data_IF_739444794658
#
_entry.id   IF_739444794658
#
_cell.length_a   1.000
_cell.length_b   1.000
_cell.length_c   1.000
_cell.angle_alpha   90.00
_cell.angle_beta   90.00
_cell.angle_gamma   90.00
#
_symmetry.space_group_name_H-M   'P 1'
#
loop_
_entity.id
_entity.type
_entity.pdbx_description
1 polymer ?
#
# COMPACT_ATOMS: atom_id res chain seq x y z
N UNK A 1 4.76 -18.16 6.77
CA UNK A 1 5.44 -17.18 6.41
C UNK A 1 5.86 -16.42 7.67
N UNK A 2 5.45 -15.91 8.87
CA UNK A 2 5.73 -15.20 9.71
C UNK A 2 6.97 -15.53 10.68
N UNK A 3 7.90 -17.08 10.68
CA UNK A 3 8.79 -17.54 11.66
C UNK A 3 9.17 -16.84 11.74
N UNK A 4 10.20 -15.59 11.07
CA UNK A 4 11.18 -15.05 11.28
C UNK A 4 11.28 -13.53 11.81
N UNK A 5 9.89 -13.34 12.56
CA UNK A 5 9.56 -12.02 13.32
C UNK A 5 9.37 -12.91 14.65
N UNK A 6 9.21 -11.21 15.75
CA UNK A 6 9.65 -11.57 16.53
C UNK A 6 7.98 -12.34 17.35
N UNK A 7 7.88 -13.54 18.33
CA UNK A 7 7.07 -13.89 18.56
C UNK A 7 5.91 -12.52 19.16
N UNK A 8 5.98 -11.32 19.84
CA UNK A 8 4.77 -10.67 19.95
C UNK A 8 3.91 -10.31 18.38
N UNK A 9 4.85 -10.14 17.30
CA UNK A 9 4.53 -9.66 16.06
C UNK A 9 3.55 -11.16 15.72
N UNK A 10 4.07 -12.18 15.78
CA UNK A 10 3.09 -13.63 15.34
C UNK A 10 1.35 -13.77 16.18
N UNK A 11 1.73 -13.11 17.78
CA UNK A 11 0.52 -13.50 18.42
C UNK A 11 -0.21 -12.62 17.97
N UNK A 12 0.05 -11.14 17.66
CA UNK A 12 -0.89 -10.32 17.32
C UNK A 12 -1.44 -10.62 15.97
N UNK A 13 -0.60 -10.77 14.92
CA UNK A 13 -1.13 -11.11 13.74
C UNK A 13 -1.95 -12.25 13.79
N UNK A 14 -2.19 -13.46 14.62
CA UNK A 14 -2.38 -14.60 14.85
C UNK A 14 -4.17 -14.05 14.79
N UNK A 15 -4.26 -13.37 15.50
CA UNK A 15 -5.62 -12.65 16.06
C UNK A 15 -6.64 -11.85 14.57
N UNK A 16 -5.93 -11.89 13.54
CA UNK A 16 -6.78 -11.37 12.13
C UNK A 16 -7.12 -12.93 11.86
N UNK A 17 -7.94 -13.80 11.40
CA UNK A 17 -8.28 -14.84 10.53
C UNK A 17 -7.94 -14.37 8.98
N UNK A 18 -8.54 -13.48 8.79
CA UNK A 18 -7.81 -12.70 6.96
C UNK A 18 -6.89 -12.60 6.66
N UNK A 19 -5.74 -11.94 7.75
CA UNK A 19 -4.40 -11.61 7.65
C UNK A 19 -4.07 -13.07 7.56
N UNK A 20 -4.20 -14.29 8.31
CA UNK A 20 -3.96 -15.58 8.80
C UNK A 20 -3.76 -16.22 7.27
N UNK A 21 -5.12 -16.40 6.18
CA UNK A 21 -5.51 -16.66 5.17
C UNK A 21 -4.68 -16.10 3.82
N UNK A 22 -4.53 -14.69 4.13
CA UNK A 22 -3.90 -14.27 2.89
C UNK A 22 -2.47 -14.37 3.30
N UNK A 23 -1.61 -14.64 4.24
CA UNK A 23 -0.29 -14.83 4.07
C UNK A 23 -0.59 -16.46 3.64
N UNK A 24 -1.29 -17.50 3.93
CA UNK A 24 -1.30 -18.72 3.38
C UNK A 24 -1.31 -18.75 2.03
N UNK A 25 -2.34 -17.89 1.23
CA UNK A 25 -2.69 -17.81 0.14
C UNK A 25 -0.90 -17.49 -0.41
N UNK A 26 -0.44 -16.29 0.36
CA UNK A 26 0.76 -15.50 -0.22
C UNK A 26 1.71 -16.89 -0.44
N UNK A 27 2.01 -17.64 0.22
CA UNK A 27 3.24 -18.41 0.67
C UNK A 27 3.27 -19.97 -0.14
N UNK A 28 1.57 -20.00 -0.41
CA UNK A 28 1.44 -20.89 -1.18
C UNK A 28 1.77 -20.52 -3.33
N UNK A 29 2.15 -19.22 -2.85
CA UNK A 29 2.06 -18.57 -4.20
C UNK A 29 3.34 -18.01 -4.50
N UNK A 30 4.78 -18.65 -3.93
CA UNK A 30 5.94 -18.43 -3.35
C UNK A 30 5.97 -16.80 -2.88
N UNK A 31 5.22 -16.27 -2.14
CA UNK A 31 5.50 -14.97 -1.36
C UNK A 31 6.69 -15.39 0.02
N UNK A 32 7.75 -14.43 0.45
CA UNK A 32 8.32 -14.86 1.42
C UNK A 32 8.00 -13.42 2.47
N UNK A 33 8.07 -13.70 3.64
CA UNK A 33 8.59 -12.52 4.28
C UNK A 33 9.42 -12.59 4.97
N UNK A 34 10.30 -11.32 4.97
CA UNK A 34 11.62 -11.39 5.74
C UNK A 34 12.04 -9.78 6.22
N UNK A 35 13.05 -10.09 7.27
CA UNK A 35 13.35 -8.85 8.40
C UNK A 35 14.42 -7.80 7.53
N UNK A 36 14.13 -6.34 7.35
CA UNK A 36 14.45 -5.55 6.34
C UNK A 36 15.88 -5.36 7.20
N UNK A 37 16.29 -3.84 6.63
CA UNK A 37 17.27 -3.00 7.45
C UNK A 37 16.91 -1.92 8.41
N UNK A 38 17.28 -2.26 9.60
CA UNK A 38 16.86 -1.33 10.83
C UNK A 38 16.39 0.40 9.89
N UNK A 39 15.42 0.77 9.58
CA UNK A 39 15.27 2.27 9.24
C UNK A 39 15.50 2.78 7.83
N UNK A 40 15.37 1.54 6.87
CA UNK A 40 15.25 0.97 5.79
C UNK A 40 14.05 0.85 5.37
N UNK A 41 12.88 0.93 5.77
CA UNK A 41 11.35 0.91 5.24
C UNK A 41 10.79 -0.30 5.20
N UNK A 42 9.32 -0.39 5.24
CA UNK A 42 8.96 -1.77 4.93
C UNK A 42 8.15 -1.71 3.25
N UNK A 43 8.11 -2.47 2.47
CA UNK A 43 7.58 -2.97 0.91
C UNK A 43 7.26 -4.17 1.04
N UNK A 44 6.39 -4.59 -0.13
CA UNK A 44 6.21 -5.72 -1.03
C UNK A 44 6.61 -5.47 -2.21
N UNK A 45 8.01 -5.85 -2.80
CA UNK A 45 8.49 -6.87 -4.19
C UNK A 45 7.65 -7.73 -4.80
N UNK A 46 6.94 -7.18 -5.60
CA UNK A 46 6.22 -8.21 -6.81
C UNK A 46 6.45 -8.96 -7.38
N UNK A 47 8.70 -8.24 -7.60
CA UNK A 47 9.34 -9.38 -8.75
C UNK A 47 9.89 -10.11 -8.03
N UNK A 48 10.74 -10.01 -6.79
CA UNK A 48 11.25 -11.35 -5.84
C UNK A 48 9.94 -12.02 -5.18
N UNK A 49 8.72 -11.41 -5.27
CA UNK A 49 7.68 -12.14 -4.22
C UNK A 49 8.01 -12.10 -2.77
N UNK A 50 8.77 -10.62 -2.69
CA UNK A 50 9.29 -10.39 -0.91
C UNK A 50 8.54 -9.47 -0.21
N UNK A 51 8.02 -9.73 0.90
CA UNK A 51 7.55 -8.76 1.58
C UNK A 51 8.56 -8.26 2.86
N UNK A 52 9.30 -7.17 2.85
CA UNK A 52 10.71 -6.77 3.80
C UNK A 52 9.62 -5.77 4.63
N UNK A 53 9.76 -6.66 5.75
CA UNK A 53 9.79 -5.38 7.26
C UNK A 53 10.67 -4.65 8.52
N UNK A 54 10.75 -3.10 7.74
CA UNK A 54 11.84 -2.31 8.99
C UNK A 54 11.68 -3.21 10.46
N UNK A 55 12.43 -3.42 10.91
CA UNK A 55 12.49 -3.83 12.51
C UNK A 55 12.49 -2.91 13.13
N UNK A 56 12.78 -1.10 13.08
CA UNK A 56 12.51 -0.25 13.77
C UNK A 56 11.31 0.12 13.94
N UNK A 57 10.02 -0.51 14.60
CA UNK A 57 8.95 -0.20 14.55
C UNK A 57 8.26 -0.99 16.14
N UNK A 58 7.38 -0.56 17.08
CA UNK A 58 7.02 -1.95 17.44
C UNK A 58 6.02 -3.04 16.78
N UNK A 59 5.77 -4.13 18.07
CA UNK A 59 5.25 -4.84 17.29
C UNK A 59 3.70 -4.65 16.95
N UNK A 60 3.07 -4.33 17.18
CA UNK A 60 1.57 -3.42 16.89
C UNK A 60 1.66 -2.87 15.86
N UNK A 61 2.97 -1.86 15.54
CA UNK A 61 3.44 -1.04 14.29
C UNK A 61 3.95 -2.31 12.96
N UNK A 62 4.39 -3.06 13.71
CA UNK A 62 5.09 -4.32 12.39
C UNK A 62 3.57 -4.72 11.62
N UNK A 63 2.96 -5.24 12.84
CA UNK A 63 1.28 -6.10 12.54
C UNK A 63 0.45 -4.92 11.47
N UNK A 64 0.41 -3.58 11.83
CA UNK A 64 -0.33 -3.03 10.72
C UNK A 64 0.22 -2.83 9.05
N UNK A 65 1.80 -2.18 9.87
CA UNK A 65 2.68 -2.78 8.09
C UNK A 65 2.45 -3.97 7.71
N UNK A 66 2.56 -5.08 8.09
CA UNK A 66 2.59 -6.85 7.75
C UNK A 66 0.96 -6.63 6.66
N UNK A 67 0.17 -5.98 7.30
CA UNK A 67 -1.43 -5.95 6.59
C UNK A 67 -1.26 -4.70 5.26
N UNK A 68 -0.73 -3.84 5.31
CA UNK A 68 -0.43 -3.29 4.57
C UNK A 68 -0.26 -3.61 3.58
N UNK A 69 1.47 -4.57 3.36
CA UNK A 69 2.12 -4.67 2.53
C UNK A 69 1.57 -6.27 1.74
N UNK A 70 1.05 -6.94 2.77
CA UNK A 70 0.21 -8.31 1.84
C UNK A 70 -1.00 -7.61 1.33
N UNK A 71 -2.13 -6.48 1.36
CA UNK A 71 -2.75 -5.53 0.78
C UNK A 71 -1.79 -5.59 -0.64
N UNK A 72 -0.65 -5.05 -0.69
CA UNK A 72 -0.13 -4.93 -2.02
C UNK A 72 -0.02 -6.16 -2.53
N UNK A 73 1.01 -7.43 -1.79
CA UNK A 73 1.22 -8.73 -2.46
C UNK A 73 0.11 -9.15 -2.95
N UNK A 74 -1.59 -9.24 -2.43
CA UNK A 74 -2.72 -9.43 -2.61
C UNK A 74 -3.34 -9.13 -3.57
N UNK A 75 -3.39 -7.44 -3.86
CA UNK A 75 -4.24 -6.83 -5.22
C UNK A 75 -3.30 -6.85 -5.88
N UNK A 76 -4.17 -7.24 -7.25
CA UNK A 76 -3.43 -6.64 -8.52
C UNK A 76 -2.97 -5.16 -8.82
N UNK A 77 -1.81 -4.32 -8.60
CA UNK A 77 -1.71 -3.59 -8.96
C UNK A 77 -2.24 -2.73 -10.56
N UNK A 78 -3.01 -1.76 -10.79
CA UNK A 78 -3.50 -1.36 -11.77
C UNK A 78 -2.40 -1.01 -12.57
N UNK A 79 -2.57 -1.52 -14.06
CA UNK A 79 -1.47 -1.44 -14.85
C UNK A 79 -1.07 0.29 -15.24
N UNK A 80 0.04 0.63 -15.75
CA UNK A 80 0.24 2.00 -16.13
C UNK A 80 -0.22 2.34 -17.25
N UNK A 81 -1.06 3.32 -17.39
CA UNK A 81 -1.92 3.81 -18.93
C UNK A 81 -0.52 4.11 -19.40
N UNK A 82 -0.82 3.70 -20.37
CA UNK A 82 -0.25 4.33 -21.76
C UNK A 82 -0.57 5.69 -21.97
N UNK A 83 0.47 6.56 -22.73
CA UNK A 83 -0.29 7.70 -23.01
C UNK A 83 -0.30 7.80 -24.37
N UNK A 84 -1.69 8.43 -24.35
CA UNK A 84 -2.74 8.92 -26.16
C UNK A 84 -1.96 9.84 -26.71
N UNK A 85 -2.30 9.74 -28.18
CA UNK A 85 -1.45 10.86 -28.85
C UNK A 85 -2.07 12.44 -28.14
N UNK A 86 -3.07 12.21 -27.56
CA UNK A 86 -3.49 13.95 -26.63
C UNK A 86 -3.80 13.99 -25.73
N UNK A 87 -3.19 13.34 -25.11
CA UNK A 87 -2.75 13.13 -23.74
C UNK A 87 -1.49 14.17 -23.04
N UNK A 88 -1.60 15.21 -22.33
CA UNK A 88 -0.28 15.91 -21.86
C UNK A 88 0.10 15.06 -20.83
N UNK A 89 1.53 15.87 -20.69
CA UNK A 89 2.50 15.65 -19.39
C UNK A 89 1.73 15.17 -18.27
N UNK A 90 1.29 16.27 -18.07
CA UNK A 90 -0.01 16.18 -16.58
C UNK A 90 -0.31 15.45 -16.68
N UNK A 91 -1.75 15.11 -18.10
CA UNK A 91 -2.61 14.11 -17.73
C UNK A 91 -1.99 12.64 -17.29
N UNK A 92 -1.21 12.57 -18.47
CA UNK A 92 -0.65 11.36 -18.26
C UNK A 92 0.39 11.10 -17.18
N UNK A 93 0.87 11.75 -16.26
CA UNK A 93 1.68 11.82 -15.18
C UNK A 93 0.60 11.31 -13.79
N UNK A 94 -0.91 11.91 -13.60
CA UNK A 94 -1.37 12.45 -13.15
C UNK A 94 -2.67 10.68 -13.02
N UNK A 95 -2.44 10.46 -14.60
CA UNK A 95 -3.64 9.17 -14.63
C UNK A 95 -2.20 8.00 -13.74
N UNK A 96 -1.18 8.19 -13.80
CA UNK A 96 -0.48 7.33 -13.61
C UNK A 96 -0.08 7.02 -11.75
N UNK A 97 -0.48 8.60 -11.42
CA UNK A 97 -0.07 8.68 -10.05
C UNK A 97 -1.47 8.32 -9.48
N UNK A 98 -2.61 8.37 -9.93
CA UNK A 98 -3.83 8.06 -9.40
C UNK A 98 -3.94 6.20 -9.53
N UNK A 99 -3.60 5.55 -10.23
CA UNK A 99 -3.43 3.93 -10.42
C UNK A 99 -2.42 3.75 -8.97
N UNK A 100 -1.05 4.31 -8.92
CA UNK A 100 -0.39 4.10 -7.88
C UNK A 100 -1.37 4.25 -6.53
N UNK A 101 -2.31 5.53 -5.99
CA UNK A 101 -2.88 5.47 -5.57
C UNK A 101 -3.91 4.40 -5.66
N UNK A 102 -4.72 4.09 -6.49
CA UNK A 102 -5.34 3.19 -6.10
C UNK A 102 -4.81 1.74 -5.46
N UNK A 103 -3.69 1.18 -5.86
CA UNK A 103 -2.69 0.22 -4.99
C UNK A 103 -2.44 0.48 -3.50
N UNK A 104 -2.17 1.86 -2.73
CA UNK A 104 -2.34 2.48 -1.91
C UNK A 104 -3.67 2.07 -1.24
N UNK A 105 -4.47 2.45 -1.85
CA UNK A 105 -5.69 2.38 -1.38
C UNK A 105 -6.48 1.03 -0.61
N UNK A 106 -5.86 0.11 -1.74
CA UNK A 106 -6.15 -1.41 -1.48
C UNK A 106 -5.46 -1.75 -0.07
N UNK A 107 -4.20 -1.32 -0.39
CA UNK A 107 -2.96 -1.64 0.75
C UNK A 107 -3.80 -1.37 2.44
N UNK A 108 -4.16 0.05 2.36
CA UNK A 108 -5.24 0.70 3.37
C UNK A 108 -6.27 -0.35 3.60
N UNK A 109 -6.83 -0.25 2.86
CA UNK A 109 -8.10 -1.09 3.22
C UNK A 109 -8.11 -2.12 3.99
N UNK A 110 -7.08 -2.90 3.32
CA UNK A 110 -7.05 -4.48 3.83
C UNK A 110 -6.02 -4.12 5.46
N UNK A 111 -5.06 -2.96 5.72
CA UNK A 111 -4.81 -2.62 7.24
C UNK A 111 -6.22 -2.71 7.95
N UNK A 112 -6.78 -1.47 7.86
CA UNK A 112 -8.19 -0.94 8.65
C UNK A 112 -9.25 -2.14 8.93
N UNK A 113 -9.43 -3.54 7.95
CA UNK A 113 -10.27 -4.77 8.34
C UNK A 113 -8.86 -5.35 8.98
N UNK A 114 -7.54 -5.61 9.07
CA UNK A 114 -7.24 -6.44 9.63
C UNK A 114 -7.11 -5.91 11.74
N UNK A 115 -6.72 -4.68 11.54
CA UNK A 115 -6.66 -3.68 12.63
C UNK A 115 -8.31 -4.12 13.49
N UNK A 116 -9.63 -3.70 12.71
CA UNK A 116 -10.94 -4.31 13.10
C UNK A 116 -10.81 -5.89 13.90
N UNK A 117 -10.18 -6.84 12.66
CA UNK A 117 -10.56 -7.90 13.37
C UNK A 117 -9.30 -7.86 14.50
N UNK A 118 -8.90 -7.91 15.07
CA UNK A 118 -7.54 -7.65 15.66
C UNK A 118 -7.90 -7.29 17.20
N UNK A 119 -9.19 -6.35 16.97
CA UNK A 119 -9.57 -5.26 17.88
C UNK A 119 -10.92 -6.20 18.63
N UNK A 120 -11.65 -6.95 17.54
CA UNK A 120 -13.14 -7.25 17.69
C UNK A 120 -12.55 -8.46 18.84
N UNK A 121 -11.04 -9.30 18.39
CA UNK A 121 -10.58 -10.26 19.14
C UNK A 121 -10.07 -10.44 20.30
N UNK A 122 -10.12 -8.41 20.95
CA UNK A 122 -9.56 -8.32 21.66
C UNK A 122 -8.20 -8.22 21.99
N UNK A 123 -7.52 -7.97 20.51
CA UNK A 123 -6.34 -7.86 20.48
C UNK A 123 -5.83 -6.12 20.92
N UNK A 124 -4.34 -5.84 21.37
CA UNK A 124 -3.87 -4.37 20.54
C UNK A 124 -4.60 -3.57 19.21
N UNK A 125 -4.76 -2.38 19.75
CA UNK A 125 -4.59 -1.72 18.50
C UNK A 125 -3.76 -1.44 17.86
N UNK A 126 -3.45 -1.75 16.75
CA UNK A 126 -2.16 -1.92 16.03
C UNK A 126 -1.94 -0.79 15.41
N UNK A 127 -2.97 0.19 14.91
CA UNK A 127 -2.83 1.99 14.59
C UNK A 127 -3.24 1.39 13.06
N UNK A 128 -2.66 2.31 12.13
CA UNK A 128 -2.86 2.64 10.61
C UNK A 128 -1.08 2.55 9.82
N UNK A 129 -1.20 2.05 9.02
CA UNK A 129 -0.03 3.04 8.19
C UNK A 129 0.11 3.96 7.78
N UNK A 130 0.97 5.15 7.91
CA UNK A 130 0.34 6.05 7.96
C UNK A 130 0.57 7.79 9.44
N UNK A 131 -0.34 8.41 9.41
CA UNK A 131 -0.29 9.54 10.28
C UNK A 131 -1.69 10.10 10.79
N UNK A 132 -2.27 9.24 9.79
CA UNK A 132 -3.90 9.57 9.73
C UNK A 132 -4.95 8.38 9.74
N UNK A 133 -4.59 7.84 11.12
CA UNK A 133 -5.08 6.89 11.86
C UNK A 133 -6.88 7.07 11.93
N UNK A 134 -7.79 8.27 12.49
CA UNK A 134 -8.80 8.27 12.81
C UNK A 134 -9.49 8.33 11.47
N UNK A 135 -8.95 9.32 10.26
CA UNK A 135 -9.79 9.50 8.66
C UNK A 135 -9.13 7.80 7.93
N UNK A 136 -8.58 7.15 8.36
CA UNK A 136 -8.84 5.56 7.56
C UNK A 136 -9.43 4.81 8.59
N UNK A 137 -9.74 5.10 9.53
CA UNK A 137 -10.77 4.21 10.47
C UNK A 137 -11.78 4.46 10.16
N UNK A 138 -12.01 6.17 9.70
CA UNK A 138 -13.60 6.71 9.38
C UNK A 138 -13.91 6.32 7.70
N UNK A 139 -12.94 6.32 6.89
CA UNK A 139 -13.56 5.63 5.98
C UNK A 139 -13.69 3.89 5.69
N UNK A 140 -13.10 3.36 6.46
CA UNK A 140 -13.19 1.82 6.71
C UNK A 140 -14.80 1.18 7.62
N UNK A 141 -14.99 2.35 8.30
CA UNK A 141 -16.65 2.39 9.11
C UNK A 141 -17.43 2.55 8.06
N UNK A 142 -17.14 3.26 7.31
CA UNK A 142 -18.16 3.99 6.04
C UNK A 142 -18.69 2.73 4.88
N UNK A 143 -16.93 2.30 4.80
CA UNK A 143 -17.23 1.19 3.59
C UNK A 143 -18.02 -0.50 5.00
N UNK A 144 -17.85 -0.35 5.49
CA UNK A 144 -18.50 -1.75 6.51
C UNK A 144 -19.77 -1.87 6.62
N UNK A 145 -20.28 -0.71 6.79
CA UNK A 145 -21.44 -0.18 7.41
C UNK A 145 -22.52 0.43 5.93
N UNK A 146 -21.59 -0.31 4.80
CA UNK A 146 -22.72 -0.19 3.81
C UNK A 146 -22.62 1.27 2.77
N UNK A 147 -21.95 2.34 3.41
CA UNK A 147 -22.06 3.62 2.66
C UNK A 147 -21.35 4.16 1.51
N UNK A 148 -20.28 3.09 1.60
CA UNK A 148 -19.17 3.23 0.94
C UNK A 148 -19.30 2.00 -0.03
N UNK A 149 -19.07 1.84 -1.39
CA UNK A 149 -18.98 0.67 -2.06
C UNK A 149 -17.13 0.36 -1.37
N UNK A 150 -16.37 -0.29 -2.33
CA UNK A 150 -15.18 -1.05 -2.20
C UNK A 150 -14.25 0.17 -2.96
N UNK A 151 -14.36 0.27 -4.17
CA UNK A 151 -14.05 1.22 -4.98
C UNK A 151 -14.08 2.78 -4.36
N UNK A 152 -14.91 3.05 -4.11
CA UNK A 152 -15.33 4.36 -3.51
C UNK A 152 -14.30 4.52 -2.15
N UNK A 153 -14.05 3.62 -1.19
CA UNK A 153 -13.18 3.20 -0.48
C UNK A 153 -11.74 3.25 -0.62
N UNK A 154 -11.42 2.85 -0.96
CA UNK A 154 -10.45 2.04 -2.05
C UNK A 154 -9.61 3.88 -2.18
N UNK A 155 -10.51 4.65 -3.45
CA UNK A 155 -10.48 5.83 -3.84
C UNK A 155 -9.55 6.74 -2.13
N UNK A 156 -10.80 6.63 -1.43
CA UNK A 156 -11.05 7.75 -0.46
C UNK A 156 -9.50 7.70 0.35
N UNK A 157 -9.30 6.10 0.23
CA UNK A 157 -7.99 5.57 1.30
C UNK A 157 -6.17 5.84 0.79
N UNK A 158 -7.12 5.75 -0.94
CA UNK A 158 -5.80 6.09 -1.77
C UNK A 158 -5.41 7.71 -1.44
N UNK A 159 -6.67 8.67 -1.86
CA UNK A 159 -6.64 9.90 -1.35
C UNK A 159 -5.64 10.55 -0.04
N UNK A 160 -6.39 9.73 0.89
CA UNK A 160 -5.92 10.32 2.26
C UNK A 160 -4.10 9.78 2.49
N UNK A 161 -3.39 8.89 1.58
CA UNK A 161 -2.25 8.22 1.94
C UNK A 161 -1.17 9.24 0.57
N UNK A 162 -1.91 9.66 -0.18
CA UNK A 162 -1.14 10.58 -1.84
C UNK A 162 -0.84 11.75 -0.81
N UNK A 163 -1.92 12.33 0.37
CA UNK A 163 -1.08 13.48 1.11
C UNK A 163 -0.18 13.07 2.43
N UNK A 164 -0.27 11.57 2.88
CA UNK A 164 0.90 11.64 3.79
C UNK A 164 2.34 11.64 2.98
N UNK A 165 3.59 11.50 3.92
CA UNK A 165 4.87 12.14 3.48
C UNK A 165 5.82 10.32 3.53
N UNK A 166 6.26 10.77 2.76
CA UNK A 166 7.19 9.06 2.61
C UNK A 166 8.39 9.00 3.46
N UNK A 167 8.75 8.26 4.24
CA UNK A 167 9.68 8.36 4.84
C UNK A 167 11.11 8.57 5.33
N UNK A 168 11.54 8.04 3.57
CA UNK A 168 13.09 8.02 2.91
C UNK A 168 13.23 9.02 2.36
N UNK A 169 11.88 10.03 1.31
CA UNK A 169 11.98 11.39 0.72
C UNK A 169 11.56 12.34 1.27
N UNK A 170 10.68 11.78 2.13
CA UNK A 170 10.17 13.37 3.14
C UNK A 170 8.95 13.87 2.33
N UNK A 171 9.04 13.44 0.89
CA UNK A 171 8.15 13.89 -0.45
C UNK A 171 6.31 13.51 -0.14
N UNK A 172 5.66 13.95 -0.42
CA UNK A 172 4.30 13.32 -0.16
C UNK A 172 4.02 12.56 -1.35
N UNK A 173 3.56 11.64 -1.03
CA UNK A 173 3.45 10.41 -1.90
C UNK A 173 2.96 10.29 -3.42
N UNK A 174 1.78 11.92 -3.58
CA UNK A 174 1.50 12.17 -4.94
C UNK A 174 2.42 12.76 -6.01
N UNK A 175 3.95 13.60 -5.09
CA UNK A 175 4.91 14.02 -5.54
C UNK A 175 5.99 12.79 -5.91
N UNK A 176 6.11 12.02 -4.97
CA UNK A 176 6.81 10.87 -4.74
C UNK A 176 6.72 9.62 -5.96
N UNK A 177 5.30 9.35 -6.21
CA UNK A 177 4.48 8.77 -7.34
C UNK A 177 4.76 9.26 -8.89
N UNK A 178 4.92 10.67 -8.52
CA UNK A 178 4.94 11.47 -9.91
C UNK A 178 6.26 11.45 -10.71
N UNK A 179 6.76 11.19 -10.21
CA UNK A 179 8.79 11.86 -10.46
C UNK A 179 8.81 10.53 -11.20
N UNK A 180 8.63 9.11 -11.17
CA UNK A 180 9.25 8.32 -12.33
C UNK A 180 8.30 8.39 -13.81
N UNK A 181 7.06 8.85 -13.65
CA UNK A 181 6.17 9.44 -14.94
C UNK A 181 6.51 10.61 -15.64
N UNK A 182 6.94 11.43 -14.61
CA UNK A 182 7.24 12.67 -15.48
C UNK A 182 8.97 12.16 -16.35
N UNK A 183 9.91 11.69 -15.42
CA UNK A 183 10.72 11.34 -15.87
C UNK A 183 10.86 10.60 -17.24
N UNK A 184 10.08 9.29 -17.46
CA UNK A 184 9.32 8.64 -18.56
C UNK A 184 8.90 9.50 -19.32
N UNK A 185 7.76 10.91 -19.48
CA UNK A 185 7.58 11.59 -20.19
C UNK A 185 8.50 12.19 -21.19
N UNK A 186 9.82 13.15 -20.50
CA UNK A 186 10.36 13.95 -20.57
C UNK A 186 11.36 12.98 -21.56
N UNK A 187 11.53 11.68 -21.26
CA UNK A 187 12.83 10.60 -22.11
C UNK A 187 12.27 10.02 -23.21
N UNK A 188 11.17 9.37 -23.02
CA UNK A 188 10.52 8.74 -23.53
C UNK A 188 9.37 9.50 -25.38
N UNK A 189 8.24 10.23 -24.03
CA UNK A 189 6.94 10.27 -24.75
C UNK A 189 7.24 12.13 -25.77
N UNK A 190 7.51 12.51 -25.14
CA UNK A 190 7.87 13.95 -25.66
C UNK A 190 8.42 14.05 -26.67
N UNK A 191 10.27 13.56 -26.89
CA UNK A 191 10.76 13.63 -28.12
C UNK A 191 10.24 12.74 -29.25
N UNK A 192 9.37 11.75 -29.10
CA UNK A 192 8.77 11.33 -29.99
C UNK A 192 7.97 11.62 -30.76
N UNK A 193 7.09 12.36 -29.65
CA UNK A 193 5.95 13.98 -30.47
C UNK A 193 6.49 15.35 -31.46
N UNK A 194 8.12 15.49 -30.91
CA UNK A 194 8.51 16.88 -31.04
C UNK A 194 9.38 16.06 -32.43
N UNK A 195 10.00 15.10 -32.95
CA UNK A 195 10.25 14.59 -33.94
C UNK A 195 9.31 13.98 -35.21
N UNK A 196 7.99 14.89 -35.22
CA UNK A 196 6.78 14.68 -36.72
C UNK A 196 6.12 15.39 -36.81
N UNK A 197 6.76 16.66 -37.79
CA UNK A 197 6.66 17.61 -38.27
C UNK A 197 7.15 17.81 -39.55
#
# INVERSE_FOLDING_TARGET
>A
MLAKLDPQVRQIAAQSPTLGKQLDSLESNGWTIVRGTSGGGSYADRQSKSIVIDPNQTAEQQVSVIAHEVGHAGYAKPPQQAATPTMTRDQYVAANVNRELVDEGNAQLNAAMIRGEIQGNKGPDIGMPGTQTAAYQGVYDKFKNGSLTRDQAVDQMGNLMGNERTSTTGENYRQYYGKPYEKHWDKNIAPARGGKL
#
